data_IF_476153856894
#
_entry.id   IF_476153856894
#
_cell.length_a   1.000
_cell.length_b   1.000
_cell.length_c   1.000
_cell.angle_alpha   90.00
_cell.angle_beta   90.00
_cell.angle_gamma   90.00
#
_symmetry.space_group_name_H-M   'P 1'
#
loop_
_entity.id
_entity.type
_entity.pdbx_description
1 polymer ?
#
# COMPACT_ATOMS: atom_id res chain seq x y z
N UNK A 1 2.92 -9.78 19.05
CA UNK A 1 3.07 -8.66 18.62
C UNK A 1 3.94 -8.55 17.65
N UNK A 2 5.68 -8.47 17.66
CA UNK A 2 6.36 -8.34 16.75
C UNK A 2 6.18 -9.22 15.68
N UNK A 3 6.02 -10.75 15.69
CA UNK A 3 5.86 -11.54 14.79
C UNK A 3 4.58 -11.22 13.96
N UNK A 4 3.46 -10.88 14.64
CA UNK A 4 2.50 -10.57 13.98
C UNK A 4 2.19 -9.27 13.07
N UNK A 5 3.46 -8.49 14.02
CA UNK A 5 3.18 -6.88 12.96
C UNK A 5 4.28 -7.48 11.52
N UNK A 6 5.05 -7.96 11.89
CA UNK A 6 6.03 -8.29 10.67
C UNK A 6 5.02 -9.22 9.60
N UNK A 7 4.57 -10.22 9.73
CA UNK A 7 3.78 -10.66 9.28
C UNK A 7 2.39 -9.70 8.39
N UNK A 8 1.91 -8.63 9.20
CA UNK A 8 1.19 -7.26 8.58
C UNK A 8 2.17 -6.61 7.34
N UNK A 9 3.00 -6.46 8.43
CA UNK A 9 4.05 -5.80 6.86
C UNK A 9 4.20 -6.26 5.72
N UNK A 10 4.65 -7.43 6.29
CA UNK A 10 4.48 -8.32 4.52
C UNK A 10 3.54 -8.26 3.75
N UNK A 11 2.35 -8.30 4.20
CA UNK A 11 0.83 -8.62 3.66
C UNK A 11 0.65 -7.45 2.83
N UNK A 12 1.05 -5.75 3.25
CA UNK A 12 0.82 -4.48 2.84
C UNK A 12 1.95 -4.46 1.65
N UNK A 13 3.18 -5.55 1.17
CA UNK A 13 4.08 -5.44 0.24
C UNK A 13 3.55 -5.87 -1.19
N UNK A 14 2.09 -6.81 -0.43
CA UNK A 14 1.61 -7.53 -1.64
C UNK A 14 0.77 -6.47 -2.40
N UNK A 15 0.51 -5.06 -1.78
CA UNK A 15 -0.28 -3.89 -2.74
C UNK A 15 0.19 -4.01 -3.84
N UNK A 16 1.20 -3.32 -4.16
CA UNK A 16 2.06 -3.32 -5.38
C UNK A 16 1.30 -4.57 -6.27
N UNK A 17 1.61 -5.52 -5.98
CA UNK A 17 1.46 -6.52 -7.34
C UNK A 17 0.02 -6.37 -7.57
N UNK A 18 -0.80 -6.54 -6.46
CA UNK A 18 -2.37 -6.71 -6.81
C UNK A 18 -3.03 -5.46 -7.77
N UNK A 19 -1.92 -4.12 -7.31
CA UNK A 19 -2.82 -3.28 -7.82
C UNK A 19 -1.74 -2.72 -9.20
N UNK A 20 -0.81 -3.57 -9.09
CA UNK A 20 -0.09 -3.83 -10.80
C UNK A 20 -0.94 -4.48 -11.59
N UNK A 21 -1.16 -5.94 -11.20
CA UNK A 21 -2.14 -6.81 -11.99
C UNK A 21 -3.95 -6.34 -12.22
N UNK A 22 -3.85 -5.46 -11.46
CA UNK A 22 -5.45 -4.70 -11.79
C UNK A 22 -5.28 -3.67 -13.04
N UNK A 23 -4.45 -3.22 -12.53
CA UNK A 23 -4.51 -1.92 -13.56
C UNK A 23 -3.67 -2.74 -15.09
N UNK A 24 -2.48 -3.06 -14.87
CA UNK A 24 -2.41 -3.48 -15.88
C UNK A 24 -2.92 -4.72 -16.93
N UNK A 25 -4.00 -5.83 -16.10
CA UNK A 25 -5.07 -6.49 -16.77
C UNK A 25 -6.12 -5.45 -17.62
N UNK A 26 -6.63 -4.03 -16.61
CA UNK A 26 -7.15 -3.54 -17.16
C UNK A 26 -6.64 -2.31 -18.42
N UNK A 27 -5.21 -2.18 -18.61
CA UNK A 27 -5.23 -1.47 -19.49
C UNK A 27 -4.80 -2.55 -20.87
N UNK A 28 -4.19 -3.83 -20.42
CA UNK A 28 -4.19 -4.82 -21.43
C UNK A 28 -5.08 -5.20 -22.00
N UNK A 29 -6.20 -5.49 -21.67
CA UNK A 29 -7.48 -5.92 -21.94
C UNK A 29 -8.13 -4.77 -23.28
N UNK A 30 -7.93 -3.41 -22.86
CA UNK A 30 -8.36 -2.28 -23.59
C UNK A 30 -7.47 -2.37 -24.93
N UNK A 31 -6.06 -1.79 -24.82
CA UNK A 31 -5.04 -1.74 -25.22
C UNK A 31 -5.35 -2.91 -26.35
N UNK A 32 -5.26 -4.31 -26.62
CA UNK A 32 -4.98 -5.86 -26.83
C UNK A 32 -3.84 -5.94 -26.16
N UNK A 33 -2.61 -5.35 -26.18
CA UNK A 33 -1.89 -5.93 -25.97
C UNK A 33 -0.93 -6.56 -24.48
N UNK A 34 -0.46 -7.45 -24.70
CA UNK A 34 -0.25 -8.15 -23.28
C UNK A 34 1.29 -7.41 -22.49
N UNK A 35 2.27 -7.00 -23.24
CA UNK A 35 2.81 -6.05 -22.97
C UNK A 35 3.04 -5.20 -21.49
N UNK A 36 1.73 -4.52 -22.10
CA UNK A 36 1.55 -3.69 -21.14
C UNK A 36 1.28 -3.82 -19.58
N UNK A 37 0.12 -4.71 -19.82
CA UNK A 37 0.00 -5.20 -18.08
C UNK A 37 1.59 -5.67 -17.66
N UNK A 38 3.16 -6.36 -18.04
CA UNK A 38 3.89 -6.99 -17.72
C UNK A 38 4.86 -5.37 -17.61
N UNK A 39 4.80 -4.24 -18.38
CA UNK A 39 5.46 -3.01 -18.01
C UNK A 39 4.62 -2.22 -16.76
N UNK A 40 3.01 -2.20 -16.40
CA UNK A 40 2.87 -1.35 -15.67
C UNK A 40 3.54 -2.26 -14.40
N UNK A 41 2.77 -4.09 -14.21
CA UNK A 41 3.51 -4.60 -13.23
C UNK A 41 4.75 -4.42 -12.73
N UNK A 42 5.70 -4.16 -13.68
CA UNK A 42 6.96 -4.00 -13.08
C UNK A 42 7.10 -2.41 -12.41
N UNK A 43 6.63 -1.26 -13.14
CA UNK A 43 6.77 -0.38 -12.60
C UNK A 43 6.15 -0.41 -11.09
N UNK A 44 4.88 -0.72 -10.82
CA UNK A 44 4.65 -1.34 -9.60
C UNK A 44 5.42 -1.50 -8.37
N UNK A 45 5.70 -2.89 -9.51
CA UNK A 45 6.80 -3.03 -8.41
C UNK A 45 8.33 -2.74 -7.77
N UNK A 46 8.58 -1.62 -8.97
CA UNK A 46 9.61 -0.59 -8.82
C UNK A 46 9.62 0.27 -7.83
N UNK A 47 7.87 0.37 -7.31
CA UNK A 47 7.54 1.70 -7.12
C UNK A 47 7.16 0.85 -5.32
N UNK A 48 7.56 -0.36 -5.12
CA UNK A 48 7.10 -0.81 -3.78
C UNK A 48 7.61 -0.39 -2.29
N UNK A 49 8.76 0.57 -2.87
CA UNK A 49 9.49 0.93 -1.67
C UNK A 49 9.09 1.82 -0.88
N UNK A 50 7.96 2.76 -2.26
CA UNK A 50 7.35 4.17 -1.06
C UNK A 50 5.99 3.48 -0.22
N UNK A 51 6.15 2.50 -0.95
CA UNK A 51 4.53 1.55 0.49
C UNK A 51 5.37 1.33 1.47
N UNK A 52 6.87 0.71 1.80
CA UNK A 52 7.30 0.46 2.59
C UNK A 52 7.79 1.33 3.49
N UNK A 53 8.33 2.64 2.75
CA UNK A 53 8.48 3.87 3.68
C UNK A 53 7.38 4.16 4.67
N UNK A 54 5.73 4.52 3.15
CA UNK A 54 5.06 4.52 4.22
C UNK A 54 4.37 3.54 5.27
N UNK A 55 4.39 2.68 5.19
CA UNK A 55 4.16 1.94 6.36
C UNK A 55 4.72 1.72 7.54
N UNK A 56 5.89 2.18 7.13
CA UNK A 56 7.28 2.37 8.25
C UNK A 56 7.12 3.78 9.05
N UNK A 57 7.08 4.87 8.39
CA UNK A 57 6.91 6.10 8.91
C UNK A 57 5.46 6.47 9.08
N UNK A 58 4.57 6.27 8.47
CA UNK A 58 3.01 6.98 8.29
C UNK A 58 2.13 5.58 8.84
N UNK A 59 1.85 4.66 8.61
CA UNK A 59 0.59 3.94 9.25
C UNK A 59 1.27 2.85 10.13
N UNK A 60 2.22 2.24 10.60
CA UNK A 60 3.29 1.82 11.74
C UNK A 60 2.68 2.45 12.91
N UNK A 61 3.10 4.50 13.26
CA UNK A 61 2.74 5.07 13.97
C UNK A 61 1.70 5.53 14.13
N UNK A 62 1.00 5.55 13.23
CA UNK A 62 -0.66 5.92 13.28
C UNK A 62 -1.34 4.94 14.07
N UNK A 63 -0.95 3.69 13.81
CA UNK A 63 -1.49 2.60 14.34
C UNK A 63 -1.43 2.56 15.60
N UNK A 64 -0.17 2.81 15.86
CA UNK A 64 0.20 2.54 17.42
C UNK A 64 -0.23 3.72 18.22
N UNK A 65 -0.30 4.79 17.79
CA UNK A 65 -0.99 6.19 18.21
C UNK A 65 -2.86 5.72 19.00
N UNK A 66 -3.27 5.20 17.45
CA UNK A 66 -4.53 4.45 17.64
C UNK A 66 -5.17 3.58 18.21
N UNK A 67 -4.44 2.81 18.56
CA UNK A 67 -4.58 1.89 19.12
C UNK A 67 -4.46 2.43 20.88
N UNK A 68 -3.15 3.28 21.23
CA UNK A 68 -3.16 4.19 22.78
C UNK A 68 -4.37 4.76 22.93
N UNK A 69 -4.73 5.49 22.10
CA UNK A 69 -6.15 5.67 22.59
C UNK A 69 -7.51 5.22 22.32
N UNK A 70 -7.71 3.78 21.99
CA UNK A 70 -8.67 3.24 22.00
C UNK A 70 -9.42 3.35 20.48
N UNK A 71 -8.99 4.16 20.09
CA UNK A 71 -9.87 4.63 18.72
C UNK A 71 -9.36 4.18 17.19
N UNK A 72 -9.11 3.40 17.23
CA UNK A 72 -9.24 2.34 16.30
C UNK A 72 -10.13 3.09 15.12
N UNK A 73 -10.02 3.87 14.19
CA UNK A 73 -10.48 3.99 12.90
C UNK A 73 -9.63 3.65 11.98
N UNK A 74 -10.29 2.48 10.92
CA UNK A 74 -9.83 2.18 9.64
C UNK A 74 -9.49 2.91 8.29
N UNK A 75 -10.39 4.38 8.76
CA UNK A 75 -10.47 5.04 7.61
C UNK A 75 -8.74 6.27 7.99
N UNK A 76 -8.90 6.51 9.81
CA UNK A 76 -7.56 6.83 9.94
C UNK A 76 -6.83 6.63 9.31
N UNK A 77 -6.00 4.89 9.34
CA UNK A 77 -5.20 4.50 8.85
C UNK A 77 -4.53 4.12 7.35
N UNK A 78 -5.98 4.29 6.78
CA UNK A 78 -6.25 3.98 5.30
C UNK A 78 -5.43 5.56 4.61
N UNK A 79 -5.74 6.90 5.31
CA UNK A 79 -5.73 8.40 4.94
C UNK A 79 -4.47 8.67 5.54
N UNK A 80 -3.63 7.61 6.50
CA UNK A 80 -1.85 7.59 6.52
C UNK A 80 -1.45 7.21 5.76
N UNK A 81 -1.78 5.90 5.36
CA UNK A 81 -1.18 5.36 4.16
C UNK A 81 -1.17 6.19 2.83
N UNK A 82 -2.51 6.70 2.68
CA UNK A 82 -2.49 7.91 1.56
C UNK A 82 -1.30 9.02 1.47
N UNK A 83 -1.69 9.34 2.75
CA UNK A 83 -1.22 10.74 3.15
C UNK A 83 0.65 10.22 2.91
N UNK A 84 0.93 8.73 3.20
CA UNK A 84 2.59 8.94 3.78
C UNK A 84 2.78 7.77 1.87
N UNK A 85 2.05 7.68 1.43
CA UNK A 85 1.93 7.18 -0.36
C UNK A 85 2.21 8.84 -0.93
N UNK A 86 1.50 9.91 -0.63
CA UNK A 86 1.59 10.93 -1.57
C UNK A 86 2.76 11.84 -1.13
N UNK A 87 3.11 11.78 -0.21
CA UNK A 87 4.73 12.33 0.38
C UNK A 87 5.72 11.66 -0.19
N UNK A 88 5.89 10.68 0.22
CA UNK A 88 6.92 9.85 -0.41
C UNK A 88 7.00 9.50 -2.33
N UNK A 89 6.04 9.16 -2.85
CA UNK A 89 5.80 10.07 -4.67
C UNK A 89 6.32 11.03 -4.64
N UNK A 90 6.33 12.09 -3.91
CA UNK A 90 6.49 13.33 -4.26
C UNK A 90 7.86 13.55 -4.21
N UNK A 91 8.47 12.89 -2.90
CA UNK A 91 9.94 12.93 -2.72
C UNK A 91 10.90 12.20 -3.73
N UNK A 92 10.35 10.84 -4.21
CA UNK A 92 11.33 10.05 -5.13
C UNK A 92 10.88 10.69 -6.41
N UNK A 93 10.39 11.88 -6.86
CA UNK A 93 10.30 12.33 -7.82
C UNK A 93 9.52 11.16 -9.12
N UNK A 94 8.27 10.74 -8.18
CA UNK A 94 7.63 9.46 -9.01
C UNK A 94 6.37 10.72 -9.54
N UNK A 95 6.43 11.47 -9.85
CA UNK A 95 5.65 13.47 -9.77
C UNK A 95 4.54 12.74 -11.22
N UNK A 96 5.11 12.09 -12.26
CA UNK A 96 4.58 11.48 -13.60
C UNK A 96 2.79 11.64 -13.14
N UNK A 97 2.16 12.13 -13.16
CA UNK A 97 1.09 12.33 -12.55
C UNK A 97 -0.07 11.21 -12.14
N UNK A 98 -0.08 10.59 -13.50
CA UNK A 98 -0.49 9.49 -13.29
C UNK A 98 -0.01 7.85 -11.93
N UNK A 99 1.59 8.29 -12.19
CA UNK A 99 2.26 7.33 -11.33
C UNK A 99 2.11 8.15 -9.68
N UNK A 100 1.95 8.85 -9.22
CA UNK A 100 1.69 9.75 -7.89
C UNK A 100 0.35 9.31 -7.65
N UNK A 101 -0.72 8.92 -8.14
CA UNK A 101 -2.26 8.40 -8.05
C UNK A 101 -1.84 6.75 -7.57
N UNK A 102 -1.13 6.40 -8.74
CA UNK A 102 -1.17 4.90 -8.31
C UNK A 102 -0.24 4.38 -6.97
N UNK A 103 0.83 5.35 -6.77
CA UNK A 103 1.69 4.81 -5.49
C UNK A 103 0.52 5.68 -4.66
N UNK A 104 -0.01 6.77 -4.29
CA UNK A 104 -1.30 6.94 -3.09
C UNK A 104 -1.80 5.82 -2.91
N UNK A 105 -2.86 4.82 -3.65
CA UNK A 105 -3.65 4.19 -3.82
C UNK A 105 -2.73 2.95 -3.00
N UNK A 106 -2.00 2.58 -3.81
CA UNK A 106 -1.16 1.56 -3.20
C UNK A 106 -0.97 1.41 -2.23
N UNK A 107 0.06 2.48 -1.28
CA UNK A 107 0.16 2.87 0.04
C UNK A 107 -1.11 2.81 0.65
N UNK A 108 -2.49 3.24 0.25
CA UNK A 108 -3.07 2.95 1.32
C UNK A 108 -3.96 1.92 0.95
N UNK A 109 -3.74 1.26 -0.21
CA UNK A 109 -4.26 -0.40 -0.02
C UNK A 109 -2.99 -1.51 1.02
N UNK A 110 -1.92 -0.97 0.96
CA UNK A 110 -0.90 -1.48 1.87
C UNK A 110 -1.65 -1.45 3.69
N UNK A 111 -1.31 0.28 3.64
CA UNK A 111 -1.71 0.28 5.05
C UNK A 111 -3.64 -0.54 5.55
N UNK A 112 -4.33 -0.31 4.32
CA UNK A 112 -5.55 -1.91 4.64
C UNK A 112 -5.26 -3.01 4.70
N UNK A 113 -4.40 -3.75 3.60
CA UNK A 113 -3.87 -4.92 3.57
C UNK A 113 -3.48 -5.43 5.71
N UNK A 114 -2.52 -4.48 5.95
CA UNK A 114 -2.23 -4.30 7.37
C UNK A 114 -2.90 -4.19 8.69
N UNK A 115 -3.69 -3.86 8.34
CA UNK A 115 -4.98 -4.03 9.03
C UNK A 115 -6.06 -5.13 9.06
N UNK A 116 -6.24 -5.37 8.02
CA UNK A 116 -7.10 -6.61 7.49
C UNK A 116 -5.85 -8.04 8.27
N UNK A 117 -4.85 -7.56 8.12
CA UNK A 117 -3.86 -8.63 8.73
C UNK A 117 -3.76 -8.63 10.12
N UNK A 118 -4.13 -8.06 10.76
CA UNK A 118 -3.61 -7.50 12.21
C UNK A 118 -4.86 -8.28 12.85
N UNK A 119 -6.35 -7.99 12.03
CA UNK A 119 -7.57 -8.24 12.97
C UNK A 119 -7.30 -10.01 12.24
N UNK A 120 -7.02 -10.27 11.41
CA UNK A 120 -7.12 -11.90 11.01
C UNK A 120 -6.52 -12.36 11.67
N UNK A 121 -4.86 -12.43 12.33
CA UNK A 121 -4.59 -12.61 13.36
C UNK A 121 -4.69 -12.42 14.98
N UNK A 122 -5.46 -11.55 14.94
CA UNK A 122 -6.09 -11.36 16.44
C UNK A 122 -7.36 -12.43 16.59
N UNK A 123 -7.83 -12.49 15.40
CA UNK A 123 -9.30 -13.04 15.47
C UNK A 123 -8.86 -15.19 15.72
N UNK A 124 -7.53 -15.43 14.99
CA UNK A 124 -7.03 -16.76 14.83
C UNK A 124 -6.36 -16.67 16.53
N UNK A 125 -6.07 -16.30 17.43
CA UNK A 125 -5.27 -16.54 18.35
C UNK A 125 -6.26 -16.64 20.11
#
# INVERSE_FOLDING_TARGET
>A
MKRQVAKAVAYSLLSPLIVGILLGGYYALISGQSKILFQILMTAVANAHIVGLSMAFFVLPAYMMLLRHNKLSYSGILTAGMLGGALFSYLFVASSGMVFIINAVMAALGGGLFLFSLRRNAQNA
#
